data_IF_485234367965
#
_entry.id   IF_485234367965
#
_cell.length_a   1.000
_cell.length_b   1.000
_cell.length_c   1.000
_cell.angle_alpha   90.00
_cell.angle_beta   90.00
_cell.angle_gamma   90.00
#
_symmetry.space_group_name_H-M   'P 1'
#
loop_
_entity.id
_entity.type
_entity.pdbx_description
1 polymer ?
#
# COMPACT_ATOMS: atom_id res chain seq x y z
N UNK A 1 -3.10 3.55 -43.81
CA UNK A 1 -4.42 3.62 -42.28
C UNK A 1 -5.48 3.85 -42.43
N UNK A 2 -6.39 2.56 -42.16
CA UNK A 2 -7.99 2.84 -42.47
C UNK A 2 -8.17 3.52 -40.83
N UNK A 3 -8.92 4.69 -40.73
CA UNK A 3 -9.43 5.17 -39.39
C UNK A 3 -11.03 4.44 -39.42
N UNK A 4 -10.96 3.26 -38.67
CA UNK A 4 -12.01 3.06 -38.48
C UNK A 4 -12.32 3.32 -36.91
N UNK A 5 -13.27 4.05 -36.78
CA UNK A 5 -13.75 5.34 -34.98
C UNK A 5 -14.33 3.45 -35.07
N UNK A 6 -13.96 3.60 -33.91
CA UNK A 6 -14.74 2.14 -32.96
C UNK A 6 -15.52 2.79 -32.27
N UNK A 7 -16.88 2.86 -32.20
CA UNK A 7 -18.10 3.85 -31.69
C UNK A 7 -18.00 3.34 -30.31
N UNK A 8 -17.38 4.96 -29.36
CA UNK A 8 -17.84 4.75 -28.13
C UNK A 8 -18.68 3.91 -27.73
N UNK A 9 -19.18 3.36 -26.81
CA UNK A 9 -20.35 2.20 -26.45
C UNK A 9 -20.60 3.28 -25.16
N UNK A 10 -21.90 4.10 -25.54
CA UNK A 10 -22.55 5.17 -24.66
C UNK A 10 -23.01 4.42 -23.35
N UNK A 11 -22.03 4.73 -22.82
CA UNK A 11 -22.21 4.43 -20.85
C UNK A 11 -23.81 4.00 -20.38
N UNK A 12 -24.00 3.56 -19.86
CA UNK A 12 -24.73 3.47 -18.71
C UNK A 12 -25.35 4.50 -17.66
N UNK A 13 -26.39 4.71 -17.48
CA UNK A 13 -27.36 5.32 -16.68
C UNK A 13 -26.66 4.48 -15.25
N UNK A 14 -26.18 3.59 -14.98
CA UNK A 14 -25.47 3.01 -13.82
C UNK A 14 -24.25 3.05 -13.64
N UNK A 15 -23.51 2.59 -15.39
CA UNK A 15 -22.14 3.13 -15.30
C UNK A 15 -21.59 4.57 -15.04
N UNK A 16 -22.09 5.33 -15.25
CA UNK A 16 -22.25 7.14 -15.16
C UNK A 16 -22.12 7.58 -13.72
N UNK A 17 -22.85 7.04 -12.68
CA UNK A 17 -23.09 6.93 -11.18
C UNK A 17 -21.82 6.51 -10.49
N UNK A 18 -21.59 5.45 -11.18
CA UNK A 18 -20.49 4.59 -10.40
C UNK A 18 -19.43 5.13 -10.48
N UNK A 19 -18.92 5.85 -11.94
CA UNK A 19 -17.96 6.50 -11.71
C UNK A 19 -18.17 7.40 -11.11
N UNK A 20 -19.35 8.41 -10.99
CA UNK A 20 -19.49 9.65 -10.24
C UNK A 20 -19.45 9.40 -8.90
N UNK A 21 -19.61 8.38 -8.18
CA UNK A 21 -18.91 7.90 -6.76
C UNK A 21 -17.55 7.14 -6.69
N UNK A 22 -16.98 6.69 -7.50
CA UNK A 22 -15.67 6.19 -7.87
C UNK A 22 -15.09 8.13 -7.03
N UNK A 23 -15.06 9.00 -8.22
CA UNK A 23 -14.31 9.96 -8.12
C UNK A 23 -14.69 10.82 -6.78
N UNK A 24 -16.16 10.78 -6.20
CA UNK A 24 -16.49 11.20 -4.98
C UNK A 24 -15.57 10.40 -3.91
N UNK A 25 -15.25 9.03 -4.30
CA UNK A 25 -14.64 8.21 -3.02
C UNK A 25 -13.03 8.93 -3.07
N UNK A 26 -12.45 8.62 -4.23
CA UNK A 26 -10.99 9.32 -4.80
C UNK A 26 -10.93 10.54 -3.97
N UNK A 27 -11.88 11.53 -4.35
CA UNK A 27 -11.56 13.02 -3.71
C UNK A 27 -11.44 12.93 -2.06
N UNK A 28 -12.39 11.86 -1.43
CA UNK A 28 -12.45 12.28 0.11
C UNK A 28 -11.31 11.46 0.18
N UNK A 29 -10.74 10.23 -0.37
CA UNK A 29 -9.15 9.72 0.09
C UNK A 29 -8.30 10.86 0.02
N UNK A 30 -7.87 11.61 -0.74
CA UNK A 30 -7.59 12.71 -1.12
C UNK A 30 -6.83 13.46 0.02
N UNK A 31 -8.39 13.98 0.75
CA UNK A 31 -8.15 15.01 1.50
C UNK A 31 -8.26 14.45 2.87
N UNK A 32 -8.63 13.39 2.81
CA UNK A 32 -7.90 12.56 4.18
C UNK A 32 -6.30 12.29 3.95
N UNK A 33 -6.13 12.09 2.85
CA UNK A 33 -4.41 11.82 3.07
C UNK A 33 -3.65 13.33 3.42
N UNK A 34 -4.33 14.60 2.79
CA UNK A 34 -3.58 15.74 2.96
C UNK A 34 -4.11 16.17 4.05
N UNK A 35 -5.21 15.83 5.33
CA UNK A 35 -5.23 15.82 6.62
C UNK A 35 -4.50 14.88 7.65
N UNK A 36 -4.04 13.69 7.26
CA UNK A 36 -3.23 12.97 7.77
C UNK A 36 -1.42 13.30 7.90
N UNK A 37 -1.04 13.88 6.61
CA UNK A 37 0.25 14.79 6.32
C UNK A 37 -0.26 16.14 7.16
N UNK A 38 -1.16 16.54 7.18
CA UNK A 38 -0.95 17.80 7.94
C UNK A 38 -1.12 17.39 9.66
N UNK A 39 -1.76 16.10 10.33
CA UNK A 39 -1.45 15.99 11.75
C UNK A 39 0.01 15.30 11.67
N UNK A 40 0.48 14.69 10.99
CA UNK A 40 2.41 14.52 11.06
C UNK A 40 2.82 15.84 11.06
N UNK A 41 2.89 17.06 10.27
CA UNK A 41 3.74 18.10 10.74
C UNK A 41 3.73 18.82 11.62
N UNK A 42 1.54 18.98 12.02
CA UNK A 42 1.58 20.48 13.00
C UNK A 42 0.83 19.44 14.09
N UNK A 43 1.59 18.31 14.91
CA UNK A 43 0.65 18.42 15.98
C UNK A 43 1.63 17.70 17.17
N UNK A 44 1.33 17.39 18.00
CA UNK A 44 2.26 16.66 19.06
C UNK A 44 2.20 15.39 18.79
N UNK A 45 1.54 14.98 18.32
CA UNK A 45 1.09 13.32 18.23
C UNK A 45 2.38 12.89 16.67
N UNK A 46 1.93 13.84 16.02
CA UNK A 46 3.17 14.07 14.65
C UNK A 46 3.67 13.61 14.74
N UNK A 47 4.79 14.23 15.69
CA UNK A 47 5.94 14.48 16.75
C UNK A 47 6.55 12.92 16.71
N UNK A 48 5.48 12.44 17.84
CA UNK A 48 5.79 11.22 17.84
C UNK A 48 6.13 9.95 16.75
N UNK A 49 4.91 10.38 15.45
CA UNK A 49 5.04 9.58 14.49
C UNK A 49 6.45 9.87 13.81
N UNK A 50 6.39 10.83 13.74
CA UNK A 50 8.04 11.50 12.99
C UNK A 50 9.26 10.69 13.38
N UNK A 51 9.69 10.57 14.97
CA UNK A 51 10.23 9.79 14.89
C UNK A 51 10.80 8.05 15.12
N UNK A 52 8.91 7.52 14.92
CA UNK A 52 9.00 6.24 14.88
C UNK A 52 9.34 6.32 13.21
N UNK A 53 9.02 6.98 12.86
CA UNK A 53 9.62 6.70 10.91
C UNK A 53 11.50 6.92 10.84
N UNK A 54 11.43 8.05 11.96
CA UNK A 54 13.18 8.45 11.35
C UNK A 54 13.85 7.32 11.95
N UNK A 55 13.40 6.39 13.16
CA UNK A 55 14.20 5.53 14.16
C UNK A 55 13.86 4.11 13.38
N UNK A 56 13.21 4.14 12.27
CA UNK A 56 13.09 3.11 11.09
C UNK A 56 13.85 3.83 10.19
N UNK A 57 14.78 4.43 9.79
CA UNK A 57 15.15 5.05 8.71
C UNK A 57 14.43 5.52 7.33
N UNK A 58 13.26 6.13 7.66
CA UNK A 58 12.28 6.44 6.58
C UNK A 58 12.34 7.95 6.68
N UNK A 59 12.88 8.45 5.57
CA UNK A 59 13.74 9.93 5.33
C UNK A 59 12.17 10.97 5.47
N UNK A 60 12.21 12.08 5.13
CA UNK A 60 11.65 12.99 4.91
C UNK A 60 11.15 13.17 3.52
N UNK A 61 12.14 12.44 2.38
CA UNK A 61 11.46 12.08 1.06
C UNK A 61 10.56 11.20 0.81
N UNK A 62 11.21 9.92 1.18
CA UNK A 62 10.26 8.84 1.83
C UNK A 62 8.79 9.25 2.35
N UNK A 63 8.81 10.14 3.31
CA UNK A 63 7.40 10.11 3.73
C UNK A 63 6.67 11.24 2.79
N UNK A 64 7.20 12.12 1.61
CA UNK A 64 6.35 12.37 1.09
C UNK A 64 6.70 11.72 -0.07
N UNK A 65 7.15 11.00 -0.34
CA UNK A 65 6.79 9.93 -2.47
C UNK A 65 5.98 8.74 -1.80
N UNK A 66 5.55 8.82 -0.46
CA UNK A 66 4.54 7.63 -0.57
C UNK A 66 3.17 8.23 0.48
N UNK A 67 3.43 9.37 0.67
CA UNK A 67 1.95 10.60 1.10
C UNK A 67 1.80 10.20 2.51
N UNK A 68 3.00 9.82 3.46
CA UNK A 68 2.39 9.31 4.77
C UNK A 68 1.91 10.31 5.80
N UNK A 69 1.20 9.90 6.84
CA UNK A 69 0.83 10.25 7.73
C UNK A 69 0.41 10.08 8.71
N UNK A 70 -0.61 10.89 9.57
CA UNK A 70 -1.03 10.32 10.98
C UNK A 70 -2.39 10.47 11.18
N UNK A 71 -3.30 9.70 11.94
CA UNK A 71 -4.15 9.60 12.38
C UNK A 71 -4.17 9.50 13.79
N UNK A 72 -4.82 10.87 14.34
CA UNK A 72 -4.79 11.17 15.71
C UNK A 72 -5.47 10.27 16.56
N UNK A 73 -5.61 9.93 17.66
CA UNK A 73 -6.23 9.03 18.98
C UNK A 73 -7.62 9.30 19.10
N UNK A 74 -8.28 10.33 18.94
CA UNK A 74 -9.54 10.91 18.61
C UNK A 74 -10.58 10.10 17.90
N UNK A 75 -11.80 10.06 18.15
CA UNK A 75 -12.65 9.48 17.79
C UNK A 75 -13.09 10.02 16.25
N UNK A 76 -13.25 11.19 16.38
CA UNK A 76 -13.87 12.23 15.52
C UNK A 76 -13.27 12.64 14.98
N UNK A 77 -11.67 13.42 14.51
CA UNK A 77 -10.84 14.05 14.01
C UNK A 77 -11.06 14.57 12.53
N UNK A 78 -10.77 13.27 12.02
CA UNK A 78 -11.23 13.08 10.35
C UNK A 78 -12.94 13.45 10.09
N UNK A 79 -13.55 12.92 10.93
CA UNK A 79 -15.22 13.13 10.23
C UNK A 79 -15.09 14.50 10.47
N UNK A 80 -14.81 15.38 11.67
CA UNK A 80 -14.77 16.84 11.76
C UNK A 80 -13.97 17.80 10.78
N UNK A 81 -13.32 17.22 10.36
CA UNK A 81 -12.14 18.23 9.35
C UNK A 81 -12.89 17.94 8.31
N UNK A 82 -13.04 16.40 7.71
CA UNK A 82 -13.61 16.29 6.43
C UNK A 82 -15.49 16.88 6.42
N UNK A 83 -16.24 16.62 7.74
CA UNK A 83 -17.12 17.56 7.39
C UNK A 83 -17.53 18.62 6.85
N UNK A 84 -16.65 19.47 7.43
CA UNK A 84 -16.15 20.78 7.50
C UNK A 84 -16.47 21.26 5.50
N UNK A 85 -15.50 19.94 5.05
CA UNK A 85 -15.11 20.17 4.10
C UNK A 85 -16.16 19.72 2.74
N UNK A 86 -17.22 19.76 3.35
CA UNK A 86 -18.57 18.81 2.35
C UNK A 86 -18.56 17.53 2.11
N UNK A 87 -18.04 16.82 2.60
CA UNK A 87 -17.83 15.14 2.88
C UNK A 87 -18.84 14.38 3.84
N UNK A 88 -19.95 14.08 3.23
CA UNK A 88 -20.90 13.45 4.16
C UNK A 88 -20.36 11.80 4.75
N UNK A 89 -21.18 12.02 6.01
CA UNK A 89 -20.95 10.71 7.02
C UNK A 89 -20.82 9.56 6.00
N UNK A 90 -21.87 9.42 5.03
CA UNK A 90 -21.98 8.55 4.31
C UNK A 90 -20.74 8.16 3.20
N UNK A 91 -20.36 9.12 2.72
CA UNK A 91 -19.44 8.92 1.78
C UNK A 91 -18.04 8.55 2.57
N UNK A 92 -17.71 9.02 3.89
CA UNK A 92 -17.08 8.72 4.84
C UNK A 92 -16.65 6.80 4.91
N UNK A 93 -17.80 6.25 4.75
CA UNK A 93 -17.81 5.46 5.41
C UNK A 93 -17.83 4.60 4.16
N UNK A 94 -18.33 4.94 2.74
CA UNK A 94 -17.85 4.10 1.49
C UNK A 94 -16.47 4.36 1.17
N UNK A 95 -15.77 5.47 1.58
CA UNK A 95 -14.50 5.58 1.22
C UNK A 95 -13.29 4.46 2.57
N UNK A 96 -13.97 3.70 3.44
CA UNK A 96 -13.85 2.92 4.05
C UNK A 96 -13.07 4.13 5.66
N UNK A 97 -12.89 5.15 5.51
CA UNK A 97 -12.21 5.91 6.13
C UNK A 97 -13.53 6.24 7.80
N UNK A 98 -14.19 5.95 8.11
CA UNK A 98 -15.48 5.57 9.04
C UNK A 98 -16.05 4.82 9.30
N UNK A 99 -16.55 4.51 10.66
CA UNK A 99 -17.42 3.26 10.49
C UNK A 99 -18.37 3.73 11.27
N UNK A 100 -19.67 3.38 11.11
CA UNK A 100 -21.02 3.55 11.93
C UNK A 100 -21.21 2.53 12.84
N UNK A 101 -21.11 2.84 14.58
CA UNK A 101 -21.24 2.25 15.59
C UNK A 101 -22.94 2.67 15.71
N UNK A 102 -23.45 2.10 17.11
CA UNK A 102 -24.38 2.12 17.81
C UNK A 102 -24.81 4.27 18.72
N UNK A 103 -23.30 4.11 18.81
CA UNK A 103 -23.29 5.78 19.50
C UNK A 103 -22.74 6.18 18.71
N UNK A 104 -23.17 6.12 17.34
CA UNK A 104 -22.74 7.17 15.92
C UNK A 104 -21.64 6.99 14.94
N UNK A 105 -21.33 7.34 14.10
CA UNK A 105 -20.20 7.53 13.44
C UNK A 105 -18.64 7.55 13.84
N UNK A 106 -17.61 7.12 13.92
CA UNK A 106 -16.55 7.55 14.56
C UNK A 106 -15.16 7.27 13.42
N UNK A 107 -14.10 8.02 13.38
CA UNK A 107 -13.00 7.69 12.61
C UNK A 107 -12.41 5.88 12.90
N UNK A 108 -11.99 5.18 11.42
CA UNK A 108 -11.89 4.01 11.27
C UNK A 108 -10.24 3.86 11.89
N UNK A 109 -9.39 4.78 11.61
CA UNK A 109 -7.87 4.94 11.64
C UNK A 109 -7.70 5.60 12.95
N UNK A 110 -7.52 5.23 14.22
CA UNK A 110 -6.84 6.57 14.96
C UNK A 110 -5.51 5.91 15.44
N UNK A 111 -5.14 6.37 16.07
CA UNK A 111 -3.40 6.68 16.62
C UNK A 111 -2.82 5.39 16.00
N UNK A 112 -2.62 5.95 14.74
CA UNK A 112 -1.96 4.95 13.59
C UNK A 112 -0.96 6.15 12.82
N UNK A 113 0.25 5.59 11.93
CA UNK A 113 0.69 5.81 10.89
C UNK A 113 0.00 5.53 10.00
N UNK A 114 -0.66 6.85 9.26
CA UNK A 114 -1.32 6.46 7.51
C UNK A 114 -0.81 6.17 6.42
N UNK A 115 -0.25 5.43 5.68
CA UNK A 115 -0.06 4.87 4.78
C UNK A 115 -1.22 4.75 3.16
N UNK A 116 -1.45 5.74 2.81
CA UNK A 116 -2.15 5.83 1.28
C UNK A 116 -1.71 4.75 0.45
N UNK A 117 -2.62 4.03 0.34
CA UNK A 117 -2.43 3.04 -0.96
C UNK A 117 -3.14 3.26 -2.32
N UNK A 118 -2.45 3.25 -3.07
CA UNK A 118 -2.74 4.40 -4.51
C UNK A 118 -2.80 2.74 -5.69
N UNK A 119 -3.51 3.52 -6.72
CA UNK A 119 -4.03 2.88 -8.04
C UNK A 119 -2.58 2.72 -8.75
N UNK A 120 -2.34 2.26 -10.00
CA UNK A 120 -1.15 2.22 -10.56
C UNK A 120 -1.17 3.50 -11.02
N UNK A 121 -2.41 4.55 -11.15
CA UNK A 121 -2.50 5.74 -11.79
C UNK A 121 -1.71 6.81 -10.69
N UNK A 122 -1.90 6.61 -9.42
CA UNK A 122 -1.82 7.46 -8.05
C UNK A 122 -2.82 7.72 -7.46
N UNK A 123 -3.96 7.23 -7.90
CA UNK A 123 -5.33 7.64 -7.33
C UNK A 123 -5.84 6.97 -5.63
N UNK A 124 -5.18 7.80 -4.75
CA UNK A 124 -5.37 6.98 -3.14
C UNK A 124 -7.19 6.05 -3.38
N UNK A 125 -7.07 4.71 -3.35
CA UNK A 125 -8.07 4.23 -3.09
C UNK A 125 -8.11 3.51 -1.88
N UNK A 126 -7.56 3.59 -0.81
CA UNK A 126 -7.84 2.79 0.50
C UNK A 126 -6.48 3.39 1.45
N UNK A 127 -6.05 2.91 2.93
CA UNK A 127 -5.12 2.96 3.39
C UNK A 127 -4.78 2.23 4.08
N UNK A 128 -3.76 1.93 4.48
CA UNK A 128 -2.94 1.14 5.43
C UNK A 128 -2.16 1.84 6.93
N UNK A 129 -3.12 1.27 8.31
CA UNK A 129 -2.50 2.04 9.48
C UNK A 129 -1.52 1.20 10.11
N UNK A 130 -0.98 1.29 10.76
CA UNK A 130 0.26 1.09 11.43
C UNK A 130 0.16 1.49 12.64
N UNK A 131 -0.42 0.87 13.75
CA UNK A 131 -0.66 1.26 15.05
C UNK A 131 1.21 2.37 15.60
N UNK A 132 0.86 2.92 16.61
CA UNK A 132 2.09 4.12 16.68
C UNK A 132 2.28 3.67 18.29
N UNK A 133 1.10 3.56 18.95
CA UNK A 133 1.05 3.01 20.93
C UNK A 133 0.58 1.78 20.64
N UNK A 134 0.63 0.79 21.19
CA UNK A 134 -0.26 -0.69 22.19
C UNK A 134 -0.72 -0.20 23.26
N UNK A 135 -2.13 -0.35 22.96
CA UNK A 135 -2.87 -0.20 24.34
C UNK A 135 -3.87 -1.19 24.27
N UNK A 136 -4.52 -1.34 25.64
CA UNK A 136 -5.98 -2.91 25.47
C UNK A 136 -6.95 -2.43 24.73
N UNK A 137 -6.93 -1.66 24.24
CA UNK A 137 -8.31 -1.16 23.32
C UNK A 137 -7.93 -1.47 21.80
N UNK A 138 -6.78 -1.39 21.41
CA UNK A 138 -6.12 -1.39 19.80
C UNK A 138 -4.99 -2.50 19.71
N UNK A 139 -5.26 -3.79 19.52
CA UNK A 139 -4.77 -4.75 19.31
C UNK A 139 -3.56 -5.38 17.91
N UNK A 140 -4.51 -4.71 17.12
CA UNK A 140 -4.42 -4.84 15.87
C UNK A 140 -3.33 -4.36 15.25
N UNK A 141 -1.87 -4.63 15.36
CA UNK A 141 -0.35 -3.75 14.71
C UNK A 141 -0.90 -2.87 13.34
N UNK A 142 -1.31 -4.07 12.24
CA UNK A 142 -1.63 -3.04 10.98
C UNK A 142 -2.94 -3.62 10.85
N UNK A 143 -3.97 -2.60 10.55
CA UNK A 143 -5.29 -2.45 9.75
C UNK A 143 -5.07 -1.68 8.30
N UNK A 144 -6.21 -2.51 7.72
CA UNK A 144 -6.44 -1.40 6.02
C UNK A 144 -7.77 -1.19 6.30
N UNK A 145 -7.89 -0.23 5.01
CA UNK A 145 -9.27 0.21 4.51
C UNK A 145 -9.80 -1.42 4.55
N UNK A 146 -11.16 -2.02 4.38
CA UNK A 146 -11.67 -3.45 4.16
C UNK A 146 -11.97 -2.79 2.40
N UNK A 147 -12.46 -4.45 2.52
CA UNK A 147 -12.68 -4.36 1.21
C UNK A 147 -13.89 -3.56 0.56
N UNK A 148 -14.13 -2.74 -0.61
CA UNK A 148 -15.12 -1.71 -0.57
C UNK A 148 -15.26 -1.93 -2.57
N UNK A 149 -15.82 -1.45 -3.01
CA UNK A 149 -16.46 -1.65 -4.76
C UNK A 149 -15.02 -0.73 -5.58
N UNK A 150 -14.58 -0.24 -3.95
CA UNK A 150 -12.96 0.96 -5.31
C UNK A 150 -11.71 0.31 -4.54
N UNK A 151 -11.86 -0.52 -3.67
CA UNK A 151 -10.67 -0.75 -2.50
C UNK A 151 -10.90 -2.33 -2.56
N UNK A 152 -9.50 -3.15 -3.72
CA UNK A 152 -9.54 -4.45 -4.04
C UNK A 152 -8.15 -4.86 -3.56
N UNK A 153 -7.99 -5.43 -2.84
CA UNK A 153 -6.01 -5.81 -2.46
C UNK A 153 -5.83 -6.65 -3.21
N UNK A 154 -6.64 -7.99 -4.02
CA UNK A 154 -5.87 -8.67 -5.14
C UNK A 154 -5.75 -8.57 -6.55
N UNK A 155 -6.06 -6.93 -6.59
CA UNK A 155 -6.24 -6.41 -7.75
C UNK A 155 -4.75 -5.13 -7.73
N UNK A 156 -4.71 -4.93 -6.55
CA UNK A 156 -3.49 -3.72 -6.16
C UNK A 156 -2.21 -4.38 -5.59
N UNK A 157 -0.72 -3.96 -6.32
CA UNK A 157 0.03 -4.11 -5.22
C UNK A 157 0.41 -2.77 -4.86
N UNK A 158 0.93 -2.66 -3.63
CA UNK A 158 1.42 -1.10 -2.54
C UNK A 158 2.71 -0.70 -3.45
N UNK A 159 2.91 0.43 -3.76
CA UNK A 159 4.24 1.06 -4.18
C UNK A 159 4.21 0.92 -5.95
N UNK A 160 3.00 0.10 -6.34
CA UNK A 160 3.02 -0.10 -7.75
C UNK A 160 3.37 1.47 -8.76
N UNK A 161 2.91 2.28 -8.22
CA UNK A 161 2.71 3.81 -9.09
C UNK A 161 3.90 4.56 -8.73
N UNK A 162 4.68 4.29 -7.76
CA UNK A 162 6.38 4.79 -7.81
C UNK A 162 6.80 4.30 -8.05
N UNK A 163 7.04 1.88 -8.08
CA UNK A 163 8.03 1.61 -8.62
C UNK A 163 7.91 1.08 -10.19
N UNK A 164 7.30 1.85 -10.78
CA UNK A 164 6.52 1.34 -12.15
C UNK A 164 7.82 1.86 -12.79
N UNK A 165 8.37 2.73 -12.80
CA UNK A 165 9.30 3.22 -14.01
C UNK A 165 10.50 2.36 -13.67
N UNK A 166 10.65 2.17 -12.30
CA UNK A 166 12.14 1.19 -12.54
C UNK A 166 11.74 -0.16 -12.37
N UNK A 167 11.20 -0.56 -12.02
CA UNK A 167 10.47 -2.25 -12.50
C UNK A 167 10.68 -1.80 -13.98
N UNK A 168 10.23 -1.15 -15.19
CA UNK A 168 9.99 -1.42 -16.62
C UNK A 168 11.29 -0.67 -16.72
N UNK A 169 12.44 -0.39 -16.33
CA UNK A 169 13.73 -0.22 -16.77
C UNK A 169 14.69 -1.43 -16.18
N UNK A 170 14.36 -2.41 -15.64
CA UNK A 170 15.00 -3.11 -15.02
C UNK A 170 14.61 -4.70 -15.33
N UNK A 171 13.24 -4.75 -15.93
CA UNK A 171 12.67 -6.01 -16.29
C UNK A 171 12.05 -6.80 -14.70
N UNK A 172 12.84 -6.08 -13.87
CA UNK A 172 12.61 -6.87 -12.77
C UNK A 172 11.64 -5.90 -11.84
N UNK A 173 10.49 -7.19 -10.45
CA UNK A 173 10.43 -6.40 -9.56
C UNK A 173 10.39 -7.60 -8.14
N UNK A 174 10.63 -6.64 -7.28
CA UNK A 174 10.86 -6.84 -5.46
C UNK A 174 9.66 -7.70 -5.22
N UNK A 175 8.69 -8.32 -4.48
CA UNK A 175 8.14 -8.72 -3.95
C UNK A 175 7.56 -8.84 -2.51
N UNK A 176 7.26 -8.23 -1.68
CA UNK A 176 7.36 -7.94 -0.39
C UNK A 176 5.48 -8.70 0.66
N UNK A 177 5.97 -8.82 1.87
CA UNK A 177 4.81 -9.31 2.40
C UNK A 177 3.67 -7.82 2.66
N UNK A 178 4.72 -6.92 2.97
CA UNK A 178 3.79 -5.77 3.96
C UNK A 178 4.43 -4.86 3.28
N UNK A 179 3.65 -3.54 3.69
CA UNK A 179 3.53 -2.11 2.89
C UNK A 179 4.83 -1.22 3.62
N UNK A 180 5.50 -2.14 4.73
CA UNK A 180 6.52 -1.26 5.49
C UNK A 180 7.79 -1.64 4.97
N UNK A 181 8.24 -2.67 4.48
CA UNK A 181 9.02 -3.95 4.11
C UNK A 181 9.18 -3.11 2.94
N UNK A 182 8.06 -2.98 1.71
CA UNK A 182 8.38 -1.89 0.57
C UNK A 182 9.30 -0.81 0.77
N UNK A 183 8.24 -0.10 1.60
CA UNK A 183 8.76 1.53 2.26
C UNK A 183 10.35 1.79 2.50
N UNK A 184 10.54 0.28 3.47
CA UNK A 184 12.23 0.62 3.79
C UNK A 184 12.81 0.16 2.75
N UNK A 185 12.58 -0.77 1.72
CA UNK A 185 13.51 -1.03 0.72
C UNK A 185 13.70 -0.10 -0.29
N UNK A 186 12.48 0.76 -0.63
CA UNK A 186 11.92 2.26 -1.24
C UNK A 186 13.67 3.65 -0.41
N UNK A 187 13.67 3.31 0.76
CA UNK A 187 14.29 4.28 1.42
C UNK A 187 15.90 3.92 1.69
N UNK A 188 16.18 2.10 1.25
CA UNK A 188 17.66 2.10 0.90
C UNK A 188 17.42 2.09 -0.60
N UNK A 189 17.03 2.81 -1.64
CA UNK A 189 17.02 3.08 -2.83
C UNK A 189 17.16 1.40 -3.84
N UNK A 190 15.91 0.73 -3.33
CA UNK A 190 15.62 -0.51 -4.21
C UNK A 190 14.31 0.16 -4.74
N UNK A 191 13.99 0.73 -5.49
CA UNK A 191 12.79 1.61 -5.74
C UNK A 191 11.87 0.50 -6.81
N UNK A 192 12.16 -0.66 -6.96
CA UNK A 192 11.10 -1.37 -7.47
C UNK A 192 10.69 -2.39 -7.06
N UNK A 193 10.62 -2.45 -5.62
CA UNK A 193 9.65 -3.17 -4.30
C UNK A 193 8.23 -2.80 -4.77
N UNK A 194 7.46 -3.55 -4.46
CA UNK A 194 5.71 -3.77 -4.18
C UNK A 194 5.68 -4.68 -3.11
N UNK A 195 4.15 -4.64 -2.43
CA UNK A 195 3.85 -5.09 -1.11
C UNK A 195 2.61 -5.83 -2.17
N UNK A 196 2.04 -6.77 -1.14
CA UNK A 196 0.74 -7.52 -1.45
C UNK A 196 -0.05 -7.70 -0.45
N UNK A 197 0.38 -7.00 0.47
CA UNK A 197 -0.65 -6.14 1.60
C UNK A 197 -1.18 -7.27 2.72
N UNK A 198 -0.37 -8.17 3.06
CA UNK A 198 -1.28 -8.98 4.03
C UNK A 198 -2.49 -10.14 3.25
N UNK A 199 -2.05 -10.00 1.92
CA UNK A 199 -3.40 -10.92 0.91
C UNK A 199 -2.20 -11.70 0.31
N UNK A 200 -2.79 -13.12 0.17
CA UNK A 200 -1.98 -14.18 -0.81
C UNK A 200 -2.08 -13.20 -2.33
N UNK A 201 -0.67 -13.26 -2.57
CA UNK A 201 -0.30 -12.87 -4.26
C UNK A 201 -1.94 -13.76 -5.13
N UNK A 202 -1.86 -13.03 -5.71
CA UNK A 202 -3.16 -12.82 -6.63
C UNK A 202 -2.76 -13.69 -8.10
N UNK A 203 -3.56 -13.46 -9.17
CA UNK A 203 -3.26 -13.91 -10.42
C UNK A 203 -3.53 -12.74 -11.26
N UNK A 204 -3.91 -11.32 -10.39
CA UNK A 204 -4.77 -10.42 -11.07
C UNK A 204 -3.38 -9.35 -11.06
N UNK A 205 -2.58 -9.69 -9.80
CA UNK A 205 -1.11 -8.94 -9.23
C UNK A 205 -0.17 -9.50 -9.84
N UNK A 206 -0.07 -10.46 -10.73
CA UNK A 206 0.78 -11.31 -11.06
C UNK A 206 -0.02 -10.45 -12.88
N UNK A 207 -0.77 -10.81 -13.41
CA UNK A 207 -0.93 -10.06 -14.57
C UNK A 207 -0.69 -8.66 -14.67
N UNK A 208 -0.58 -7.73 -13.91
CA UNK A 208 -0.39 -6.59 -13.56
C UNK A 208 1.52 -6.36 -13.53
N UNK A 209 2.14 -7.08 -12.67
CA UNK A 209 3.23 -7.28 -12.73
C UNK A 209 4.07 -7.80 -14.21
N UNK A 210 3.16 -8.77 -15.09
CA UNK A 210 3.82 -9.48 -16.12
C UNK A 210 3.21 -8.29 -17.30
N UNK A 211 2.94 -6.94 -17.10
CA UNK A 211 2.90 -6.08 -18.40
C UNK A 211 3.81 -5.20 -18.23
N UNK A 212 5.12 -5.18 -17.03
CA UNK A 212 6.16 -4.37 -16.79
C UNK A 212 7.28 -4.88 -16.43
N UNK A 213 7.34 -6.36 -15.68
CA UNK A 213 8.90 -6.72 -15.97
C UNK A 213 8.57 -8.04 -16.52
N UNK A 214 10.22 -9.04 -16.80
CA UNK A 214 9.61 -10.05 -17.18
C UNK A 214 9.95 -11.18 -16.08
N UNK A 215 10.90 -10.98 -14.98
CA UNK A 215 11.35 -11.48 -13.72
C UNK A 215 10.55 -11.10 -12.56
N UNK A 216 10.18 -11.64 -11.58
CA UNK A 216 10.04 -11.19 -9.93
C UNK A 216 10.59 -11.74 -9.17
N UNK A 217 11.28 -11.15 -7.93
CA UNK A 217 11.87 -12.10 -6.68
C UNK A 217 10.93 -11.73 -5.33
N UNK A 218 10.82 -12.80 -5.42
CA UNK A 218 9.63 -12.95 -3.93
C UNK A 218 10.53 -12.89 -2.72
N UNK A 219 10.66 -11.78 -1.98
CA UNK A 219 11.44 -11.68 -0.54
C UNK A 219 10.15 -11.42 0.75
N UNK A 220 9.73 -12.43 0.81
CA UNK A 220 8.59 -12.79 1.65
C UNK A 220 9.13 -13.29 3.29
N UNK A 221 8.36 -13.41 4.01
CA UNK A 221 9.04 -13.53 5.53
C UNK A 221 9.58 -14.79 5.56
N UNK A 222 10.45 -14.68 6.93
CA UNK A 222 11.04 -16.40 6.89
C UNK A 222 10.80 -17.64 7.21
N UNK A 223 9.44 -16.81 7.98
CA UNK A 223 8.81 -18.04 8.56
C UNK A 223 8.07 -18.68 8.39
N UNK A 224 7.52 -19.82 8.58
CA UNK A 224 6.70 -21.07 8.11
C UNK A 224 5.24 -20.14 7.21
N UNK A 225 4.60 -20.02 7.44
CA UNK A 225 3.27 -18.99 6.92
C UNK A 225 3.64 -18.30 5.35
N UNK A 226 4.71 -17.83 5.84
CA UNK A 226 5.70 -16.50 4.76
C UNK A 226 6.04 -17.59 3.21
N UNK A 227 6.64 -18.67 3.82
CA UNK A 227 7.17 -19.66 3.15
C UNK A 227 5.92 -20.53 1.99
N UNK A 228 5.13 -20.93 2.91
CA UNK A 228 3.76 -21.43 2.06
C UNK A 228 3.41 -20.30 1.26
N UNK A 229 3.73 -19.25 1.62
CA UNK A 229 2.88 -18.13 0.93
C UNK A 229 3.83 -18.33 -0.23
N UNK A 230 5.21 -18.01 -0.09
CA UNK A 230 6.02 -18.18 -1.36
C UNK A 230 5.76 -19.31 -2.43
N UNK A 231 5.69 -20.66 -2.26
CA UNK A 231 5.22 -21.38 -2.94
C UNK A 231 4.13 -21.48 -4.21
N UNK A 232 2.83 -20.37 -3.23
CA UNK A 232 1.43 -20.51 -3.98
C UNK A 232 1.95 -19.34 -4.64
N UNK A 233 2.98 -18.11 -4.26
CA UNK A 233 2.87 -17.12 -5.35
C UNK A 233 3.87 -17.65 -6.46
N UNK A 234 4.60 -18.37 -6.29
CA UNK A 234 5.49 -18.67 -7.72
C UNK A 234 4.61 -19.29 -8.73
N UNK A 235 3.98 -20.35 -7.86
CA UNK A 235 2.76 -21.12 -9.13
C UNK A 235 1.99 -19.78 -9.66
N UNK A 236 1.88 -19.06 -9.02
CA UNK A 236 0.85 -17.97 -9.85
C UNK A 236 1.64 -17.17 -10.79
N UNK A 237 2.76 -16.84 -10.22
CA UNK A 237 3.73 -15.81 -11.37
C UNK A 237 4.20 -16.35 -12.43
N UNK A 238 4.21 -17.70 -12.19
CA UNK A 238 4.78 -18.57 -13.61
C UNK A 238 3.97 -18.66 -14.67
N UNK A 239 2.38 -19.05 -13.85
CA UNK A 239 1.74 -19.13 -14.71
C UNK A 239 1.37 -17.66 -15.49
N UNK A 240 1.79 -16.42 -14.63
CA UNK A 240 1.31 -15.62 -15.60
C UNK A 240 2.24 -15.07 -17.19
N UNK A 241 3.50 -15.88 -17.17
CA UNK A 241 4.84 -16.22 -17.66
C UNK A 241 5.45 -15.59 -17.28
N UNK A 242 5.70 -14.92 -15.95
CA UNK A 242 6.97 -14.40 -15.43
C UNK A 242 8.20 -15.43 -15.01
N UNK A 243 9.34 -14.74 -15.06
CA UNK A 243 10.62 -15.63 -14.60
C UNK A 243 10.48 -15.30 -12.95
N UNK A 244 10.31 -16.31 -12.23
CA UNK A 244 10.96 -16.38 -10.82
C UNK A 244 11.67 -16.69 -10.10
N UNK A 245 12.17 -15.77 -8.93
CA UNK A 245 13.25 -16.15 -8.22
C UNK A 245 12.79 -16.06 -6.89
N UNK A 246 13.23 -16.34 -6.11
CA UNK A 246 12.89 -16.67 -4.26
C UNK A 246 14.01 -16.00 -3.39
N UNK A 247 13.89 -15.10 -2.62
CA UNK A 247 14.89 -14.54 -1.73
C UNK A 247 14.53 -14.99 -0.65
N UNK A 248 15.46 -15.60 0.02
CA UNK A 248 15.60 -16.01 1.71
C UNK A 248 16.26 -15.04 2.34
N UNK A 249 16.00 -14.21 3.16
CA UNK A 249 16.11 -13.44 4.17
C UNK A 249 17.53 -14.08 5.31
N UNK A 250 18.54 -13.95 5.38
CA UNK A 250 19.43 -15.26 6.15
C UNK A 250 19.34 -14.50 7.51
N UNK A 251 19.43 -13.11 8.12
CA UNK A 251 19.36 -12.58 9.35
C UNK A 251 18.33 -11.78 10.28
N UNK A 252 17.30 -11.77 9.44
CA UNK A 252 15.82 -10.95 9.69
C UNK A 252 14.89 -12.15 9.45
N UNK A 253 14.20 -11.00 10.13
CA UNK A 253 12.43 -12.08 10.10
C UNK A 253 11.86 -11.37 8.93
N UNK A 254 12.20 -10.42 8.44
CA UNK A 254 11.98 -9.69 7.38
C UNK A 254 12.51 -8.65 6.23
N UNK A 255 12.21 -8.14 5.44
CA UNK A 255 13.37 -7.35 4.71
C UNK A 255 13.58 -5.97 5.18
N UNK A 256 12.35 -5.31 6.44
CA UNK A 256 12.49 -3.90 6.84
C UNK A 256 13.62 -4.73 7.57
N UNK A 257 14.25 -4.92 8.74
CA UNK A 257 15.01 -5.62 9.33
C UNK A 257 16.52 -5.37 8.78
N UNK A 258 16.04 -6.70 7.87
CA UNK A 258 17.51 -6.65 7.24
C UNK A 258 17.85 -5.74 6.73
N UNK A 259 17.23 -4.89 5.89
CA UNK A 259 18.05 -3.51 4.99
C UNK A 259 18.68 -2.79 5.99
N UNK A 260 17.66 -2.34 7.07
CA UNK A 260 18.14 -1.84 8.54
C UNK A 260 19.38 -1.86 8.81
N UNK A 261 19.48 -3.62 8.90
CA UNK A 261 20.85 -3.47 9.97
C UNK A 261 22.01 -4.39 8.91
N UNK A 262 21.93 -4.38 7.56
CA UNK A 262 22.88 -4.73 6.96
C UNK A 262 22.97 -3.87 5.56
N UNK A 263 22.03 -2.59 5.27
CA UNK A 263 21.94 -1.85 4.12
C UNK A 263 21.37 -2.43 2.62
N UNK A 264 21.76 -1.53 1.77
CA UNK A 264 21.40 -1.68 0.22
C UNK A 264 22.07 -2.95 -0.27
N UNK A 265 23.54 -2.71 0.09
CA UNK A 265 24.11 -3.52 -1.09
C UNK A 265 24.06 -5.27 -0.75
N UNK A 266 23.96 -5.55 0.91
CA UNK A 266 24.11 -6.94 0.99
C UNK A 266 22.67 -7.42 0.89
N UNK A 267 21.31 -6.27 0.40
CA UNK A 267 20.05 -6.85 0.18
C UNK A 267 20.09 -6.79 -1.43
N UNK A 268 21.01 -6.10 -2.16
CA UNK A 268 21.66 -6.55 -3.72
C UNK A 268 22.20 -7.71 -3.81
N UNK A 269 22.53 -8.07 -2.83
CA UNK A 269 23.59 -9.27 -2.99
C UNK A 269 22.82 -10.52 -3.09
N UNK A 270 21.87 -10.41 -2.39
CA UNK A 270 20.63 -11.55 -1.98
C UNK A 270 19.78 -11.13 -3.06
N UNK A 271 19.05 -10.43 -3.76
CA UNK A 271 18.79 -10.43 -5.18
C UNK A 271 19.63 -11.29 -6.28
N UNK A 272 20.76 -10.76 -6.02
CA UNK A 272 21.97 -11.13 -7.39
C UNK A 272 22.03 -12.88 -6.65
N UNK A 273 21.80 -13.33 -5.91
CA UNK A 273 22.29 -14.96 -5.55
C UNK A 273 20.97 -15.47 -5.16
N UNK A 274 19.43 -14.95 -5.44
CA UNK A 274 18.14 -15.37 -4.74
C UNK A 274 18.00 -16.74 -6.27
N UNK A 275 17.21 -17.62 -5.76
CA UNK A 275 16.98 -18.72 -6.18
C UNK A 275 16.62 -19.42 -7.60
N UNK A 276 16.41 -20.01 -8.20
CA UNK A 276 15.13 -20.11 -9.26
C UNK A 276 13.88 -20.60 -8.36
N UNK A 277 12.66 -20.14 -8.60
CA UNK A 277 11.40 -20.51 -7.63
C UNK A 277 10.48 -21.54 -8.57
#
# INVERSE_FOLDING_TARGET
>A
KLGIAVPEKEKTKAELEREKQAKQVIAANELATRFFQACLTKTDYGIKAQDYLAGRGITPEIIERFSIGVALPNYNALLSALGKRGCSVGLLVQAGLAVNYDRGPMDKFRGRVMIPIQDPRGHVVGFGGRILEQNAQQTAKYMNTGETEWFNKRTLLFGMNVALKEIKKRHQAVIVEGYMDAISLHACGIDWAVASMGTAFAQEQAKLLARAADEVVFSYDSDAAGQRATVRAVSIAKEAGLKVRVLVVPDGKDPDEFVRKHGKDAYLQLIATAVSG
#
